data_IF_942523563018
#
_entry.id   IF_942523563018
#
_cell.length_a   1.000
_cell.length_b   1.000
_cell.length_c   1.000
_cell.angle_alpha   90.00
_cell.angle_beta   90.00
_cell.angle_gamma   90.00
#
_symmetry.space_group_name_H-M   'P 1'
#
loop_
_entity.id
_entity.type
_entity.pdbx_description
1 polymer ?
#
# COMPACT_ATOMS: atom_id res chain seq x y z
N UNK A 1 3.10 -3.32 5.05
CA UNK A 1 2.00 -2.66 4.96
C UNK A 1 1.47 -2.50 3.06
N UNK A 2 2.41 -1.99 2.10
CA UNK A 2 2.09 -1.56 0.37
C UNK A 2 2.06 -3.15 -0.26
N UNK A 3 2.55 -4.09 0.25
CA UNK A 3 2.04 -5.63 0.03
C UNK A 3 1.35 -6.39 0.24
N UNK A 4 0.93 -5.99 1.40
CA UNK A 4 -0.76 -6.56 1.87
C UNK A 4 -1.83 -5.97 1.44
N UNK A 5 -1.32 -4.40 0.95
CA UNK A 5 -2.63 -3.70 -0.27
C UNK A 5 -2.84 -4.48 -1.42
N UNK A 6 -1.47 -4.70 -1.90
CA UNK A 6 -1.19 -5.07 -3.43
C UNK A 6 -1.65 -6.05 -3.95
N UNK A 7 -1.59 -7.27 -2.63
CA UNK A 7 -2.07 -8.75 -2.26
C UNK A 7 -3.46 -8.44 -2.79
N UNK A 8 -4.36 -7.84 -2.24
CA UNK A 8 -5.88 -7.64 -2.23
C UNK A 8 -6.38 -6.88 -3.27
N UNK A 9 -5.60 -5.92 -3.74
CA UNK A 9 -6.37 -4.56 -4.85
C UNK A 9 -5.98 -5.07 -6.50
N UNK A 10 -4.51 -5.28 -6.17
CA UNK A 10 -3.67 -5.76 -7.41
C UNK A 10 -4.60 -6.69 -8.85
N UNK A 11 -4.41 -6.50 -10.20
CA UNK A 11 -4.85 -7.62 -10.83
C UNK A 11 -4.08 -8.60 -10.72
N UNK A 12 -4.19 -10.00 -10.92
CA UNK A 12 -4.01 -10.68 -11.35
C UNK A 12 -3.23 -11.50 -12.83
N UNK A 13 -1.98 -11.80 -13.34
CA UNK A 13 -1.73 -12.86 -14.32
C UNK A 13 -1.88 -14.38 -13.91
N UNK A 14 -2.69 -15.11 -14.35
CA UNK A 14 -3.50 -16.13 -13.41
C UNK A 14 -3.06 -15.87 -11.92
N UNK A 15 -2.20 -16.27 -10.97
CA UNK A 15 -1.96 -16.35 -9.95
C UNK A 15 -0.88 -15.25 -9.74
N UNK A 16 0.05 -14.71 -10.48
CA UNK A 16 1.19 -13.63 -10.64
C UNK A 16 0.52 -12.49 -10.26
N UNK A 17 1.22 -11.55 -9.35
CA UNK A 17 0.96 -10.41 -9.32
C UNK A 17 1.19 -9.37 -10.50
N UNK A 18 0.00 -8.57 -10.84
CA UNK A 18 -0.02 -7.60 -12.11
C UNK A 18 -0.31 -5.93 -11.18
N UNK A 19 0.85 -5.49 -11.22
CA UNK A 19 0.82 -4.28 -10.31
C UNK A 19 0.45 -2.89 -11.50
N UNK A 20 -0.24 -2.27 -10.97
CA UNK A 20 -0.63 -0.89 -11.96
C UNK A 20 -0.93 -0.07 -11.22
N UNK A 21 -0.36 1.08 -11.04
CA UNK A 21 -0.25 2.51 -10.87
C UNK A 21 -1.55 2.87 -10.87
N UNK A 22 -2.49 2.79 -11.29
CA UNK A 22 -4.14 3.46 -11.04
C UNK A 22 -4.78 2.28 -10.54
N UNK A 23 -4.70 1.13 -10.00
CA UNK A 23 -5.46 0.28 -8.88
C UNK A 23 -4.57 0.27 -7.68
N UNK A 24 -3.35 0.09 -7.80
CA UNK A 24 -2.44 -0.46 -6.36
C UNK A 24 -2.05 1.00 -5.83
N UNK A 25 -1.28 1.90 -6.42
CA UNK A 25 -0.47 2.80 -5.85
C UNK A 25 -1.12 4.08 -5.78
N UNK A 26 -2.05 4.50 -6.48
CA UNK A 26 -2.90 5.83 -6.64
C UNK A 26 -4.08 5.55 -5.51
N UNK A 27 -4.54 4.36 -5.28
CA UNK A 27 -5.68 4.24 -4.07
C UNK A 27 -4.86 3.34 -2.82
N UNK A 28 -3.25 3.44 -2.56
CA UNK A 28 -3.35 2.88 -1.78
C UNK A 28 -2.87 3.89 -0.16
N UNK A 29 -3.72 3.55 0.71
CA UNK A 29 -4.43 4.54 1.80
C UNK A 29 -2.84 4.82 2.95
N UNK A 30 -2.05 5.80 2.28
CA UNK A 30 -0.95 6.35 2.88
C UNK A 30 -1.60 7.22 4.46
N UNK A 31 -0.41 6.59 5.52
CA UNK A 31 -0.95 7.27 6.68
C UNK A 31 -0.61 9.11 6.47
N UNK A 32 -1.62 10.34 6.95
CA UNK A 32 -1.99 11.40 6.41
C UNK A 32 -0.76 11.99 6.81
N UNK A 33 -0.03 12.09 8.08
CA UNK A 33 1.03 13.03 9.01
C UNK A 33 2.02 11.91 9.75
N UNK A 34 2.89 11.17 9.10
CA UNK A 34 4.38 10.34 9.63
C UNK A 34 5.20 11.76 9.91
N UNK A 35 5.21 11.80 11.18
CA UNK A 35 6.62 12.67 11.81
C UNK A 35 7.71 12.24 11.68
N UNK A 36 8.76 12.94 10.93
CA UNK A 36 10.10 14.02 11.18
C UNK A 36 10.93 12.20 11.78
N UNK A 37 10.42 11.80 12.57
CA UNK A 37 11.12 10.71 13.61
C UNK A 37 10.53 9.38 13.15
N UNK A 38 9.34 9.40 12.34
CA UNK A 38 9.17 8.21 11.95
C UNK A 38 9.99 7.83 10.15
N UNK A 39 9.33 9.59 9.43
CA UNK A 39 10.39 9.19 8.23
C UNK A 39 11.63 9.04 8.32
N UNK A 40 12.52 9.43 9.29
CA UNK A 40 13.48 9.33 9.74
C UNK A 40 14.02 7.28 9.77
N UNK A 41 13.13 6.80 10.45
CA UNK A 41 13.17 5.21 11.15
C UNK A 41 12.79 4.85 9.57
N UNK A 42 12.34 5.12 8.73
CA UNK A 42 11.85 4.70 7.43
C UNK A 42 12.49 4.50 6.45
N UNK A 43 13.79 5.81 6.02
CA UNK A 43 14.88 6.16 5.41
C UNK A 43 15.86 5.05 6.11
N UNK A 44 16.27 5.36 7.40
CA UNK A 44 17.40 3.78 7.82
C UNK A 44 17.17 2.93 7.62
N UNK A 45 15.84 2.33 7.88
CA UNK A 45 15.09 1.01 8.37
C UNK A 45 15.55 0.92 6.29
N UNK A 46 15.04 1.61 5.31
CA UNK A 46 15.00 1.36 3.81
C UNK A 46 16.69 1.21 3.56
N UNK A 47 17.47 2.15 4.15
CA UNK A 47 18.92 2.12 3.40
C UNK A 47 19.78 0.07 4.42
N UNK A 48 19.09 0.06 5.46
CA UNK A 48 19.39 -1.50 5.69
C UNK A 48 19.34 -2.20 4.62
N UNK A 49 17.79 -2.13 3.94
CA UNK A 49 17.13 -3.42 3.26
C UNK A 49 18.52 -3.36 1.82
N UNK A 50 18.81 -2.08 1.58
CA UNK A 50 19.97 -1.96 0.24
C UNK A 50 21.01 -2.48 0.72
N UNK A 51 21.51 -2.35 1.91
CA UNK A 51 23.17 -2.69 2.52
C UNK A 51 23.29 -4.32 2.43
N UNK A 52 21.89 -4.88 3.24
CA UNK A 52 21.78 -6.45 3.00
C UNK A 52 21.76 -6.43 1.72
N UNK A 53 21.13 -6.10 0.51
CA UNK A 53 21.40 -6.66 -0.99
C UNK A 53 22.95 -6.53 -1.27
N UNK A 54 23.51 -5.15 -0.90
CA UNK A 54 24.75 -5.10 -1.48
C UNK A 54 25.40 -6.48 -1.04
N UNK A 55 25.22 -7.15 0.33
CA UNK A 55 26.36 -8.29 0.41
C UNK A 55 26.27 -9.38 -0.12
N UNK A 56 25.40 -9.36 -1.60
CA UNK A 56 25.26 -10.66 -1.78
C UNK A 56 25.39 -9.96 -3.93
N UNK A 57 26.37 -9.45 -4.00
CA UNK A 57 26.62 -9.17 -5.55
C UNK A 57 26.68 -9.97 -6.60
N UNK A 58 26.58 -11.32 -6.29
CA UNK A 58 26.36 -12.21 -7.31
C UNK A 58 24.86 -12.97 -7.35
N UNK A 59 24.04 -12.40 -6.15
CA UNK A 59 22.78 -13.11 -6.51
C UNK A 59 21.68 -11.53 -7.10
N UNK A 60 20.79 -12.73 -8.11
CA UNK A 60 19.71 -11.61 -8.58
C UNK A 60 18.59 -11.22 -7.34
N UNK A 61 17.73 -9.87 -7.67
CA UNK A 61 16.53 -9.96 -7.06
C UNK A 61 15.80 -11.54 -7.19
N UNK A 62 15.48 -12.03 -8.40
CA UNK A 62 14.59 -13.28 -8.21
C UNK A 62 15.73 -14.29 -6.73
N UNK A 63 16.64 -14.12 -6.63
CA UNK A 63 17.51 -15.44 -6.10
C UNK A 63 17.26 -14.51 -4.81
N UNK A 64 17.27 -13.65 -4.18
CA UNK A 64 17.00 -12.54 -2.74
C UNK A 64 15.92 -12.56 -2.26
N UNK A 65 14.93 -12.46 -3.31
CA UNK A 65 13.90 -12.37 -2.79
C UNK A 65 13.00 -13.77 -3.22
N UNK A 66 13.56 -15.37 -3.40
CA UNK A 66 13.11 -16.15 -3.06
C UNK A 66 12.45 -16.51 -1.84
N UNK A 67 11.15 -16.80 -1.34
CA UNK A 67 10.54 -17.11 0.09
C UNK A 67 11.37 -18.40 0.78
N UNK A 68 12.31 -19.28 0.01
CA UNK A 68 12.94 -20.51 0.52
C UNK A 68 14.67 -19.78 0.94
N UNK A 69 15.06 -19.02 -0.05
CA UNK A 69 16.50 -18.91 0.21
C UNK A 69 16.59 -17.61 0.31
N UNK A 70 15.40 -16.53 0.70
CA UNK A 70 16.20 -15.29 1.32
C UNK A 70 16.92 -15.37 2.40
N UNK A 71 18.43 -14.49 2.39
CA UNK A 71 19.21 -14.44 3.56
C UNK A 71 18.27 -13.61 5.00
N UNK A 72 18.77 -14.48 5.87
CA UNK A 72 17.98 -13.78 7.31
C UNK A 72 18.51 -12.83 7.15
N UNK A 73 20.04 -11.76 6.86
CA UNK A 73 20.14 -10.69 6.83
C UNK A 73 19.20 -9.63 6.47
N UNK A 74 18.75 -10.06 4.95
CA UNK A 74 17.28 -9.43 4.37
C UNK A 74 15.69 -9.68 4.87
N UNK A 75 16.05 -10.74 5.44
CA UNK A 75 14.52 -11.06 6.21
C UNK A 75 14.28 -10.03 7.18
N UNK A 76 15.75 -9.73 8.05
CA UNK A 76 15.59 -8.70 9.45
C UNK A 76 15.37 -7.42 8.95
N UNK A 77 16.39 -6.73 7.89
CA UNK A 77 16.02 -5.33 7.45
C UNK A 77 14.42 -5.43 6.94
N UNK A 78 14.10 -6.75 6.38
CA UNK A 78 12.36 -5.96 5.68
C UNK A 78 11.36 -6.09 7.39
N UNK A 79 11.76 -6.90 8.27
CA UNK A 79 10.93 -7.06 9.23
C UNK A 79 10.82 -5.24 10.15
N UNK A 80 11.99 -4.97 10.66
CA UNK A 80 12.68 -3.68 10.34
C UNK A 80 12.26 -2.36 9.92
N UNK A 81 11.78 -2.46 8.59
CA UNK A 81 11.33 -1.38 7.76
C UNK A 81 9.87 -1.58 7.57
N UNK A 82 9.05 -3.10 8.39
CA UNK A 82 7.42 -3.19 8.37
C UNK A 82 7.42 -2.88 9.69
N UNK A 83 8.52 -2.75 10.61
CA UNK A 83 8.08 -2.48 11.82
C UNK A 83 7.58 -0.70 12.18
N UNK A 84 8.86 0.15 11.30
CA UNK A 84 8.96 1.39 10.88
C UNK A 84 7.75 2.17 9.93
N UNK A 85 7.61 1.28 9.45
CA UNK A 85 6.09 1.78 8.35
C UNK A 85 4.91 1.36 9.25
N UNK A 86 4.69 0.50 9.57
CA UNK A 86 3.07 -0.20 10.78
C UNK A 86 3.30 1.04 11.74
N UNK A 87 4.60 1.46 12.21
CA UNK A 87 4.19 2.77 13.60
C UNK A 87 4.02 4.09 12.73
N UNK A 88 3.77 4.20 11.50
CA UNK A 88 2.99 5.27 10.79
C UNK A 88 1.81 5.26 11.31
N UNK A 89 1.24 3.94 11.12
CA UNK A 89 -0.55 3.81 10.96
C UNK A 89 -0.73 3.76 12.20
N UNK A 90 -0.36 3.27 13.13
CA UNK A 90 -0.68 3.23 14.31
C UNK A 90 0.45 2.79 15.25
N UNK A 91 0.01 2.85 16.68
CA UNK A 91 1.48 3.15 17.82
C UNK A 91 1.41 1.20 17.97
N UNK A 92 0.09 0.45 17.97
CA UNK A 92 0.37 -1.03 17.96
C UNK A 92 0.85 -1.77 17.18
N UNK A 93 1.17 -3.04 17.57
CA UNK A 93 1.72 -3.62 16.08
C UNK A 93 0.51 -4.55 15.57
N UNK A 94 0.59 -4.80 14.47
CA UNK A 94 -0.31 -5.52 13.38
C UNK A 94 -0.04 -7.65 13.59
N UNK A 95 -1.44 -7.75 14.06
CA UNK A 95 -0.74 -9.15 14.54
C UNK A 95 -0.74 -10.11 13.19
N UNK A 96 -1.85 -9.79 12.67
CA UNK A 96 -1.34 -10.59 10.82
C UNK A 96 -1.49 -9.99 9.93
N UNK A 97 -1.81 -10.41 8.17
CA UNK A 97 -1.99 -9.76 7.51
C UNK A 97 -3.90 -9.24 7.26
N UNK A 98 -4.37 -10.26 7.83
CA UNK A 98 -5.64 -9.73 7.50
C UNK A 98 -5.83 -8.62 8.63
N UNK A 99 -5.58 -8.73 9.52
CA UNK A 99 -5.72 -7.18 10.45
C UNK A 99 -5.05 -5.51 9.59
N UNK A 100 -4.08 -6.26 8.33
CA UNK A 100 -3.25 -5.15 8.01
C UNK A 100 -4.54 -4.54 6.64
N UNK A 101 -4.96 -5.37 6.24
CA UNK A 101 -5.92 -5.21 5.18
C UNK A 101 -7.14 -4.59 5.25
N UNK A 102 -7.83 -4.98 7.13
CA UNK A 102 -8.91 -4.44 7.54
C UNK A 102 -8.71 -3.18 7.81
N UNK A 103 -7.43 -2.39 8.53
CA UNK A 103 -7.18 -0.99 8.79
C UNK A 103 -6.48 -0.73 7.56
N UNK A 104 -6.30 -1.03 6.29
CA UNK A 104 -6.24 -0.35 5.12
C UNK A 104 -7.58 0.01 4.30
N UNK A 105 -8.56 -1.02 4.49
CA UNK A 105 -9.73 -0.56 4.14
C UNK A 105 -10.56 0.62 4.79
N UNK A 106 -10.55 0.41 5.98
CA UNK A 106 -11.21 1.31 6.96
C UNK A 106 -10.60 2.85 6.85
N UNK A 107 -9.08 2.62 6.55
CA UNK A 107 -8.60 4.03 6.16
C UNK A 107 -8.55 4.47 4.84
N UNK A 108 -8.70 4.08 3.91
CA UNK A 108 -9.23 4.40 2.30
C UNK A 108 -10.79 4.73 1.95
N UNK A 109 -11.54 4.49 3.39
CA UNK A 109 -12.43 4.68 3.30
C UNK A 109 -13.00 5.92 3.90
N UNK A 110 -12.19 6.39 4.87
CA UNK A 110 -12.33 7.64 5.25
C UNK A 110 -11.59 8.60 4.55
N UNK A 111 -10.21 8.09 3.46
CA UNK A 111 -10.12 9.21 3.11
C UNK A 111 -10.72 9.48 1.35
N UNK A 112 -11.89 8.60 0.98
CA UNK A 112 -12.78 8.60 -0.21
C UNK A 112 -14.26 9.08 -0.10
N UNK A 113 -14.72 8.69 1.65
CA UNK A 113 -15.99 9.49 1.80
C UNK A 113 -15.95 10.72 1.77
N UNK A 114 -17.13 11.22 0.93
CA UNK A 114 -17.23 12.69 0.12
C UNK A 114 -16.56 12.92 -1.33
N UNK A 115 -15.79 12.13 -1.89
CA UNK A 115 -15.37 12.19 -2.74
C UNK A 115 -16.08 11.22 -4.18
N UNK A 116 -17.54 10.88 -3.41
CA UNK A 116 -18.38 10.25 -3.94
C UNK A 116 -19.85 10.95 -3.83
N UNK A 117 -19.50 12.05 -2.95
CA UNK A 117 -20.94 12.79 -2.40
C UNK A 117 -21.28 14.05 -3.56
N UNK A 118 -20.80 14.20 -4.96
CA UNK A 118 -20.94 14.59 -5.79
C UNK A 118 -20.84 14.02 -7.07
N UNK A 119 -21.63 14.02 -7.92
CA UNK A 119 -23.23 15.22 -8.21
C UNK A 119 -24.24 14.18 -8.55
N UNK A 120 -25.27 14.72 -8.16
CA UNK A 120 -27.00 14.64 -8.15
C UNK A 120 -26.74 15.40 -9.15
N UNK A 121 -26.67 15.27 -10.83
CA UNK A 121 -27.04 15.69 -11.99
C UNK A 121 -29.11 16.31 -11.31
N UNK A 122 -29.11 17.49 -11.23
CA UNK A 122 -30.66 18.27 -11.60
C UNK A 122 -31.28 17.72 -13.23
N UNK A 123 -31.87 17.24 -12.92
CA UNK A 123 -32.75 16.49 -14.11
C UNK A 123 -33.21 18.01 -14.39
N UNK A 124 -33.08 18.52 -15.44
CA UNK A 124 -33.97 19.74 -16.36
C UNK A 124 -35.21 19.42 -16.54
N UNK A 125 -35.98 19.79 -16.67
CA UNK A 125 -37.41 19.81 -16.66
C UNK A 125 -37.73 19.94 -18.46
N UNK A 126 -37.24 19.58 -19.36
CA UNK A 126 -37.59 20.06 -20.79
C UNK A 126 -39.33 20.02 -20.73
N UNK A 127 -39.34 21.48 -20.73
CA UNK A 127 -40.30 22.14 -20.74
C UNK A 127 -41.36 21.41 -22.55
N UNK A 128 -42.38 20.50 -22.47
CA UNK A 128 -43.07 20.15 -23.76
C UNK A 128 -44.04 21.82 -24.09
N UNK A 129 -43.40 22.07 -24.67
CA UNK A 129 -44.59 23.18 -25.50
C UNK A 129 -45.07 22.21 -26.25
N UNK A 130 -46.49 21.87 -26.37
CA UNK A 130 -47.82 21.39 -27.02
C UNK A 130 -47.95 22.95 -27.60
N UNK A 131 -47.63 22.67 -29.46
CA UNK A 131 -49.00 23.67 -29.66
C UNK A 131 -48.32 24.18 -31.21
N UNK A 132 -49.52 23.25 -32.07
CA UNK A 132 -50.02 23.89 -33.72
C UNK A 132 -49.47 25.12 -34.51
#
# INVERSE_FOLDING_TARGET
MHMTWMRYTCGRLESRYSYSNTIVYNNFPWPEAPTDKQVKAIETASQKVLDARLQYPGSSLADLYDPLTMPSVLVKAHQELDKAVDLCYRPQAFISEAKRIEYLFELYERYTTGLFAKEKVKKSKQSSLSGI
#
